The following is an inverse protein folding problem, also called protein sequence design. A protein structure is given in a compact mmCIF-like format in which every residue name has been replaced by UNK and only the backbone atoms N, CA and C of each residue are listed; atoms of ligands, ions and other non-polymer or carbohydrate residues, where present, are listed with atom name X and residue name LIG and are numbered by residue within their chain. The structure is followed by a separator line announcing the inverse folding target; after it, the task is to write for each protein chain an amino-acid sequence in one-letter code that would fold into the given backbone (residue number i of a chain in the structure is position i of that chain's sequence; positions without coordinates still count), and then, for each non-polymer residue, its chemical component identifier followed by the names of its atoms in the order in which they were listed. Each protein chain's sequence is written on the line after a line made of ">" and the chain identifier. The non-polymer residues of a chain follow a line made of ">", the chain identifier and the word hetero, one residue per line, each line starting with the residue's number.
data_IF_212180331225
#
_entry.id   IF_212180331225
#
_cell.length_a   1.000
_cell.length_b   1.000
_cell.length_c   1.000
_cell.angle_alpha   90.00
_cell.angle_beta   90.00
_cell.angle_gamma   90.00
#
_symmetry.space_group_name_H-M   'P 1'
#
loop_
_entity.id
_entity.type
_entity.pdbx_description
1 polymer ?
#
# COMPACT_ATOMS: atom_id res chain seq x y z
N UNK A 1 -17.44 -15.44 -20.33
CA UNK A 1 -16.85 -15.76 -21.25
C UNK A 1 -17.27 -17.06 -21.69
N UNK A 2 -18.25 -17.21 -22.56
CA UNK A 2 -19.34 -18.49 -22.81
C UNK A 2 -18.86 -19.00 -23.37
N UNK A 3 -17.43 -19.06 -24.53
CA UNK A 3 -16.91 -19.89 -25.38
C UNK A 3 -15.41 -20.67 -25.23
N UNK A 4 -14.57 -20.60 -25.99
CA UNK A 4 -13.31 -21.42 -25.51
C UNK A 4 -11.98 -20.40 -26.50
N UNK A 5 -13.02 -18.99 -26.73
CA UNK A 5 -12.13 -17.85 -27.61
C UNK A 5 -11.14 -17.33 -26.63
N UNK A 6 -9.70 -17.17 -27.04
CA UNK A 6 -8.81 -16.75 -25.86
C UNK A 6 -8.80 -14.95 -25.43
N UNK A 7 -8.67 -14.82 -24.54
CA UNK A 7 -8.67 -13.65 -23.86
C UNK A 7 -7.42 -12.84 -23.37
N UNK A 8 -7.51 -11.25 -23.92
CA UNK A 8 -6.43 -10.36 -22.78
C UNK A 8 -7.62 -9.45 -21.74
N UNK A 9 -6.90 -9.53 -20.97
CA UNK A 9 -7.62 -8.62 -19.75
C UNK A 9 -6.34 -7.91 -19.34
N UNK A 10 -6.69 -6.42 -19.51
CA UNK A 10 -5.77 -5.33 -18.99
C UNK A 10 -6.34 -4.42 -17.40
N UNK A 11 -6.25 -5.05 -16.10
CA UNK A 11 -6.88 -4.55 -15.35
C UNK A 11 -6.09 -3.48 -14.40
N UNK A 12 -6.35 -2.68 -15.20
CA UNK A 12 -5.52 -1.23 -14.72
C UNK A 12 -6.27 -0.13 -12.94
N UNK A 13 -5.76 -0.67 -12.16
CA UNK A 13 -6.23 -0.37 -10.63
C UNK A 13 -5.76 1.33 -10.81
N UNK A 14 -6.31 2.41 -10.47
CA UNK A 14 -5.81 3.38 -9.79
C UNK A 14 -5.54 3.54 -8.40
N UNK A 15 -6.27 2.69 -7.61
CA UNK A 15 -6.15 2.77 -6.66
C UNK A 15 -4.50 1.58 -6.22
N UNK A 16 -3.77 1.84 -4.96
CA UNK A 16 -4.27 2.68 -4.06
C UNK A 16 -3.55 3.81 -3.75
N UNK A 17 -3.50 4.59 -5.00
CA UNK A 17 -3.07 6.18 -5.23
C UNK A 17 -3.88 6.72 -4.34
N UNK A 18 -3.00 8.13 -4.24
CA UNK A 18 -4.12 9.30 -3.66
C UNK A 18 -4.67 9.57 -4.51
N UNK A 19 -6.39 10.46 -4.25
CA UNK A 19 -6.54 10.95 -2.71
C UNK A 19 -6.91 9.41 -1.83
N UNK A 20 -6.64 9.24 -0.54
CA UNK A 20 -6.81 8.07 0.02
C UNK A 20 -8.01 8.29 0.62
N UNK A 21 -9.01 7.27 0.25
CA UNK A 21 -10.49 6.93 -0.05
C UNK A 21 -11.14 5.45 0.56
N UNK A 22 -11.66 4.98 1.67
CA UNK A 22 -12.13 3.79 1.52
C UNK A 22 -13.03 3.61 2.18
N UNK A 23 -13.49 2.45 2.84
CA UNK A 23 -14.82 2.05 3.30
C UNK A 23 -14.45 1.79 4.85
N UNK A 24 -15.04 2.52 5.87
CA UNK A 24 -15.00 3.02 7.21
C UNK A 24 -14.91 1.25 8.00
N UNK A 25 -15.48 0.72 7.88
CA UNK A 25 -15.66 -0.66 8.24
C UNK A 25 -14.09 -1.15 7.74
N UNK A 26 -13.51 -1.14 6.46
CA UNK A 26 -11.88 -1.64 6.24
C UNK A 26 -10.67 -1.29 7.00
N UNK A 27 -11.35 0.61 6.91
CA UNK A 27 -10.31 1.09 7.64
C UNK A 27 -10.22 1.04 9.13
N UNK A 28 -11.82 0.81 9.99
CA UNK A 28 -11.33 0.43 11.29
C UNK A 28 -10.47 -0.67 11.46
N UNK A 29 -10.32 -1.96 10.38
CA UNK A 29 -9.17 -2.95 10.57
C UNK A 29 -8.27 -3.17 10.76
N UNK A 30 -7.14 -1.77 10.41
CA UNK A 30 -6.20 -1.66 10.17
C UNK A 30 -5.77 -0.31 10.89
N UNK A 31 -6.82 1.00 11.44
CA UNK A 31 -6.38 1.86 12.59
C UNK A 31 -5.23 1.58 13.86
N UNK A 32 -5.74 0.68 14.45
CA UNK A 32 -5.03 0.31 15.58
C UNK A 32 -3.88 -0.68 15.23
N UNK A 33 -3.70 -1.22 14.32
CA UNK A 33 -2.47 -1.91 13.90
C UNK A 33 -1.37 -1.06 13.58
N UNK A 34 -1.86 0.44 13.07
CA UNK A 34 -0.45 1.08 12.64
C UNK A 34 -0.13 2.19 13.90
N UNK A 35 -1.74 2.12 14.35
CA UNK A 35 -1.17 3.35 15.67
C UNK A 35 -0.57 2.61 16.68
N UNK A 36 -0.74 1.74 16.79
CA UNK A 36 0.70 0.59 17.93
C UNK A 36 1.70 0.58 17.71
N UNK A 37 1.49 0.15 16.47
CA UNK A 37 3.00 -0.64 15.74
C UNK A 37 4.07 0.66 15.66
N UNK A 38 3.43 1.35 14.53
CA UNK A 38 3.92 2.56 13.93
C UNK A 38 5.06 2.23 12.84
N UNK A 39 5.37 3.05 12.12
CA UNK A 39 5.99 2.39 10.63
C UNK A 39 7.47 1.77 10.58
N UNK A 40 8.35 2.37 11.94
CA UNK A 40 9.80 1.67 12.48
C UNK A 40 9.44 0.19 12.65
N UNK A 41 8.36 -0.13 13.30
CA UNK A 41 7.85 -1.82 13.59
C UNK A 41 7.26 -2.08 12.58
N UNK A 42 6.61 -1.50 11.55
CA UNK A 42 5.83 -2.51 10.95
C UNK A 42 6.42 -2.41 9.43
N UNK A 43 7.84 -1.66 9.71
CA UNK A 43 8.87 -1.97 8.28
C UNK A 43 9.92 -3.07 8.49
N UNK A 44 10.06 -3.25 10.19
CA UNK A 44 11.05 -4.53 10.50
C UNK A 44 10.66 -5.55 10.09
N UNK A 45 8.85 -5.68 10.17
CA UNK A 45 8.27 -7.29 10.33
C UNK A 45 7.99 -7.21 8.94
N UNK A 46 8.02 -6.08 8.05
CA UNK A 46 7.34 -6.33 6.75
C UNK A 46 9.13 -6.78 5.76
N UNK A 47 9.93 -6.57 6.14
CA UNK A 47 11.60 -6.88 6.16
C UNK A 47 11.78 -8.47 6.42
N UNK A 48 11.32 -8.72 7.55
CA UNK A 48 11.32 -10.31 8.27
C UNK A 48 10.59 -11.12 7.08
N UNK A 49 9.51 -10.77 6.89
CA UNK A 49 8.20 -11.53 6.39
C UNK A 49 8.70 -11.51 4.99
N UNK A 50 9.51 -10.78 4.45
CA UNK A 50 9.93 -10.62 3.00
C UNK A 50 11.06 -11.69 3.06
N UNK A 51 11.87 -11.88 3.89
CA UNK A 51 12.78 -12.68 3.83
C UNK A 51 12.91 -14.30 4.13
N UNK A 52 11.71 -14.23 5.04
CA UNK A 52 10.82 -15.53 5.54
C UNK A 52 10.05 -16.41 4.07
N UNK A 53 9.76 -15.36 3.47
CA UNK A 53 8.69 -16.22 2.74
C UNK A 53 9.91 -16.28 0.90
N UNK A 54 11.30 -16.15 1.63
CA UNK A 54 12.13 -16.46 -0.26
C UNK A 54 12.17 -15.02 -1.18
N UNK A 55 11.20 -13.93 -1.17
CA UNK A 55 11.29 -12.81 -1.68
C UNK A 55 12.36 -11.94 -1.93
N UNK A 56 13.33 -11.34 -0.88
CA UNK A 56 14.50 -11.31 -0.86
C UNK A 56 15.26 -12.20 -0.14
N UNK A 57 16.58 -11.82 -0.10
CA UNK A 57 17.97 -12.48 1.00
C UNK A 57 18.01 -11.98 1.96
N UNK A 58 17.92 -12.77 2.87
CA UNK A 58 18.17 -12.44 4.74
C UNK A 58 19.60 -11.61 4.71
N UNK A 59 20.26 -11.65 4.27
CA UNK A 59 21.27 -10.48 4.05
C UNK A 59 21.14 -9.49 3.74
N UNK A 60 20.16 -9.03 2.99
CA UNK A 60 19.54 -8.07 2.46
C UNK A 60 19.42 -6.89 3.35
N UNK A 61 20.33 -5.82 3.88
CA UNK A 61 20.11 -4.69 4.83
C UNK A 61 18.53 -3.63 4.58
N UNK A 62 18.85 -2.75 5.40
CA UNK A 62 17.77 -1.66 5.58
C UNK A 62 18.34 -0.81 4.94
N UNK A 63 17.60 -0.69 4.23
CA UNK A 63 17.88 1.16 3.51
C UNK A 63 17.74 2.14 4.33
N UNK A 64 19.19 3.51 4.37
CA UNK A 64 18.97 4.68 5.23
C UNK A 64 17.43 4.82 5.63
N UNK A 65 17.17 5.41 6.53
CA UNK A 65 15.80 6.07 7.15
C UNK A 65 16.01 7.63 6.99
N UNK A 66 14.87 7.97 6.38
CA UNK A 66 15.29 9.59 6.07
C UNK A 66 13.96 10.44 6.97
N UNK A 67 13.54 9.90 7.85
CA UNK A 67 12.18 10.59 8.91
C UNK A 67 12.47 9.99 10.17
N UNK A 68 12.16 11.13 11.28
CA UNK A 68 11.89 10.22 12.76
C UNK A 68 11.32 9.44 12.61
N UNK A 69 11.79 8.53 14.33
CA UNK A 69 11.21 7.70 14.81
C UNK A 69 9.95 7.80 14.83
N UNK A 70 9.32 6.65 14.84
CA UNK A 70 8.25 6.58 15.35
C UNK A 70 7.52 7.32 17.01
N UNK A 71 8.29 7.17 17.60
CA UNK A 71 8.80 7.40 19.34
C UNK A 71 8.61 9.19 19.18
N UNK A 72 9.16 9.70 17.95
CA UNK A 72 9.34 10.99 18.32
C UNK A 72 8.56 11.96 17.86
N UNK A 73 7.10 11.03 17.32
CA UNK A 73 5.90 12.10 17.30
C UNK A 73 5.04 12.25 18.56
N UNK A 74 4.11 13.21 18.23
CA UNK A 74 3.27 13.49 19.17
C UNK A 74 2.26 12.33 19.17
N UNK A 75 1.52 12.23 20.21
CA UNK A 75 0.02 11.20 20.06
C UNK A 75 -0.66 11.66 18.90
N UNK A 76 -0.90 13.33 18.58
CA UNK A 76 -1.86 13.82 17.96
C UNK A 76 -1.24 13.64 16.48
N UNK A 77 -0.09 13.65 15.95
CA UNK A 77 0.97 13.24 14.72
C UNK A 77 0.73 11.57 14.96
N UNK A 78 0.76 10.87 15.66
CA UNK A 78 0.28 9.17 15.35
C UNK A 78 -0.66 9.06 14.96
N UNK A 79 -1.68 9.21 15.74
CA UNK A 79 -2.94 9.02 15.49
C UNK A 79 -3.62 9.62 13.83
N UNK A 80 -2.90 11.20 13.84
CA UNK A 80 -2.88 11.48 12.08
C UNK A 80 -2.76 10.59 11.19
N UNK A 81 -1.23 10.28 11.43
CA UNK A 81 -0.51 9.71 10.20
C UNK A 81 -0.67 8.02 9.90
N UNK A 82 -1.06 7.35 11.62
CA UNK A 82 -1.58 6.08 11.74
C UNK A 82 -3.01 5.80 11.02
N UNK A 83 -3.91 6.64 10.81
CA UNK A 83 -5.30 7.35 10.25
C UNK A 83 -5.07 6.83 8.55
N UNK A 84 -4.21 7.75 8.29
CA UNK A 84 -3.77 7.46 6.94
C UNK A 84 -3.54 6.62 5.98
N UNK A 85 -2.12 5.59 6.93
CA UNK A 85 -1.88 4.38 6.30
C UNK A 85 -3.27 3.19 6.55
N UNK A 86 -4.11 3.57 7.71
CA UNK A 86 -5.01 2.85 7.47
C UNK A 86 -6.07 2.86 6.42
N UNK A 87 -6.40 4.06 5.82
CA UNK A 87 -7.42 4.55 4.68
C UNK A 87 -6.29 3.41 3.53
N UNK A 88 -4.91 4.02 3.34
CA UNK A 88 -4.26 3.29 2.38
C UNK A 88 -4.46 1.68 2.45
N UNK A 89 -4.35 1.21 3.51
CA UNK A 89 -4.43 -0.20 3.51
C UNK A 89 -6.01 -0.98 3.37
N UNK A 90 -6.58 0.04 3.64
CA UNK A 90 -7.87 -0.48 3.23
C UNK A 90 -8.56 -0.45 1.81
N UNK A 91 -7.72 0.53 0.83
CA UNK A 91 -8.16 0.36 -0.27
C UNK A 91 -6.96 -0.69 -1.44
N UNK A 92 -6.13 -0.91 -0.54
CA UNK A 92 -5.43 -2.34 -0.93
C UNK A 92 -6.16 -3.27 -0.23
N UNK A 93 -6.58 -3.59 0.66
CA UNK A 93 -7.32 -4.88 1.38
C UNK A 93 -8.91 -4.63 -0.04
N UNK A 94 -9.32 -3.69 -0.32
CA UNK A 94 -10.60 -3.22 -1.35
C UNK A 94 -10.20 -3.91 -2.95
N UNK A 95 -9.02 -3.87 -3.09
CA UNK A 95 -8.41 -4.51 -4.33
C UNK A 95 -8.28 -5.52 -4.13
N UNK A 96 -7.37 -6.72 -3.16
CA UNK A 96 -7.45 -7.69 -3.09
C UNK A 96 -8.70 -8.35 -3.24
N UNK A 97 -9.53 -8.04 -2.53
CA UNK A 97 -10.69 -9.08 -2.28
C UNK A 97 -11.45 -8.74 -3.60
N UNK A 98 -11.42 -7.73 -4.92
CA UNK A 98 -11.89 -7.69 -6.02
C UNK A 98 -11.16 -8.36 -6.76
N UNK A 99 -9.84 -8.96 -7.28
CA UNK A 99 -9.29 -9.80 -7.57
C UNK A 99 -8.72 -11.19 -7.49
N UNK A 100 -9.29 -11.70 -6.04
CA UNK A 100 -9.84 -12.80 -5.29
C UNK A 100 -11.50 -13.15 -6.14
N UNK A 101 -12.14 -11.97 -6.31
CA UNK A 101 -13.33 -12.31 -7.21
C UNK A 101 -13.02 -12.87 -8.71
N UNK A 102 -12.25 -12.03 -9.41
CA UNK A 102 -11.75 -12.48 -10.64
C UNK A 102 -11.12 -13.81 -11.17
N UNK A 103 -10.46 -14.05 -10.14
CA UNK A 103 -9.94 -15.73 -9.38
C UNK A 103 -10.75 -16.83 -9.37
N UNK A 104 -11.33 -16.37 -8.67
CA UNK A 104 -12.85 -17.41 -8.17
C UNK A 104 -13.78 -17.94 -9.57
N UNK A 105 -13.74 -16.27 -10.44
CA UNK A 105 -14.72 -16.33 -11.66
C UNK A 105 -14.00 -17.34 -12.60
N UNK A 106 -12.66 -17.03 -12.83
CA UNK A 106 -11.75 -17.91 -13.89
C UNK A 106 -11.83 -19.57 -13.39
N UNK A 107 -11.60 -19.70 -11.85
CA UNK A 107 -11.41 -21.08 -11.50
C UNK A 107 -13.10 -21.55 -11.72
N UNK A 108 -14.21 -21.12 -11.58
CA UNK A 108 -15.63 -21.29 -12.15
C UNK A 108 -15.87 -21.84 -13.33
N UNK A 109 -15.47 -20.74 -14.22
CA UNK A 109 -15.57 -21.19 -15.66
C UNK A 109 -14.31 -22.20 -16.37
N UNK A 110 -13.36 -22.86 -15.44
CA UNK A 110 -12.81 -23.99 -15.60
C UNK A 110 -11.20 -23.10 -16.73
N UNK A 111 -10.95 -21.97 -16.79
CA UNK A 111 -10.19 -21.74 -17.14
C UNK A 111 -8.96 -20.84 -16.70
N UNK A 112 -8.61 -20.69 -15.13
CA UNK A 112 -7.66 -20.40 -14.36
C UNK A 112 -6.58 -21.11 -14.68
N UNK A 113 -5.76 -22.63 -14.69
CA UNK A 113 -5.17 -23.35 -14.96
C UNK A 113 -4.97 -23.01 -16.13
N UNK A 114 -5.44 -22.55 -17.43
CA UNK A 114 -4.68 -22.11 -19.16
C UNK A 114 -4.65 -20.68 -19.16
N UNK A 115 -4.22 -20.19 -17.72
CA UNK A 115 -4.46 -18.42 -17.69
C UNK A 115 -3.13 -17.97 -17.22
N UNK A 116 -1.68 -17.09 -18.33
CA UNK A 116 -1.04 -16.37 -17.46
C UNK A 116 -1.59 -15.34 -17.11
N UNK A 117 -1.46 -15.14 -15.69
CA UNK A 117 -1.59 -14.25 -14.73
C UNK A 117 -0.26 -13.05 -14.09
N UNK A 118 -0.16 -11.65 -14.62
CA UNK A 118 0.89 -10.81 -14.50
C UNK A 118 0.05 -10.16 -13.14
N UNK A 119 1.06 -9.96 -11.73
CA UNK A 119 0.52 -9.13 -10.67
C UNK A 119 1.92 -7.98 -10.76
N UNK A 120 1.62 -6.92 -10.34
CA UNK A 120 2.88 -5.90 -10.67
C UNK A 120 2.80 -4.71 -10.29
N UNK A 121 3.34 -3.93 -9.80
CA UNK A 121 3.17 -2.32 -9.31
C UNK A 121 4.27 -1.86 -10.83
N UNK A 122 3.31 -0.80 -10.50
CA UNK A 122 4.04 0.04 -12.31
C UNK A 122 5.30 0.94 -11.55
N UNK A 123 4.64 1.33 -10.59
CA UNK A 123 6.25 2.21 -9.64
C UNK A 123 6.84 1.89 -8.33
N UNK A 124 7.17 2.66 -7.87
CA UNK A 124 7.32 2.76 -5.92
C UNK A 124 5.97 3.06 -5.32
N UNK A 125 6.21 3.05 -3.72
CA UNK A 125 5.69 4.07 -3.02
C UNK A 125 5.50 5.27 -3.41
N UNK A 126 4.35 6.06 -2.86
CA UNK A 126 4.03 7.85 -3.61
C UNK A 126 4.20 8.49 -2.10
N UNK A 127 5.19 9.31 -2.29
CA UNK A 127 5.42 9.77 -1.39
C UNK A 127 4.97 11.49 -1.30
N UNK A 128 4.47 11.61 -2.44
CA UNK A 128 3.89 12.81 -2.70
C UNK A 128 2.86 13.67 -1.75
N UNK A 129 2.89 14.62 -1.43
CA UNK A 129 3.42 15.87 -1.96
C UNK A 129 4.92 16.08 -1.24
N UNK A 130 5.33 15.08 -0.77
CA UNK A 130 7.11 14.79 -0.34
C UNK A 130 7.02 15.40 1.32
N UNK A 131 6.01 15.21 1.88
CA UNK A 131 6.10 15.79 3.37
C UNK A 131 5.97 14.43 4.19
N UNK A 132 6.50 14.38 5.34
CA UNK A 132 6.78 13.21 6.18
C UNK A 132 5.45 12.65 6.67
N UNK A 133 4.27 13.59 7.32
CA UNK A 133 3.04 12.82 7.74
C UNK A 133 2.05 12.79 6.86
N UNK A 134 2.27 13.28 5.55
CA UNK A 134 0.92 13.12 4.36
C UNK A 134 0.75 14.50 4.03
N UNK A 135 0.03 14.59 2.79
CA UNK A 135 -0.36 15.90 2.18
C UNK A 135 -1.62 15.99 2.44
N UNK A 136 -2.59 17.14 2.35
CA UNK A 136 -3.69 17.53 2.38
C UNK A 136 -4.10 17.48 4.01
N UNK A 137 -5.04 18.17 4.51
CA UNK A 137 -5.75 18.27 5.76
C UNK A 137 -6.39 16.91 6.18
N UNK A 138 -6.43 17.00 7.58
CA UNK A 138 -6.91 15.56 7.88
C UNK A 138 -7.80 14.96 8.02
N UNK A 139 -9.39 16.65 7.94
CA UNK A 139 -10.19 16.49 7.19
C UNK A 139 -10.59 16.07 6.61
N UNK A 140 -9.73 15.91 5.40
CA UNK A 140 -10.16 15.78 4.13
C UNK A 140 -9.50 14.10 3.56
N UNK A 141 -8.88 13.70 4.59
CA UNK A 141 -8.88 12.24 4.51
C UNK A 141 -10.16 11.04 4.49
N UNK A 142 -9.94 10.36 3.14
CA UNK A 142 -11.12 9.81 3.48
C UNK A 142 -12.71 10.56 2.96
N UNK A 143 -12.71 11.90 2.63
CA UNK A 143 -13.35 12.55 2.19
C UNK A 143 -13.88 12.55 0.56
N UNK A 144 -14.89 11.93 0.18
CA UNK A 144 -15.33 11.86 -1.76
C UNK A 144 -15.12 13.13 -2.67
N UNK A 145 -15.70 14.32 -1.47
CA UNK A 145 -15.75 15.37 -2.38
C UNK A 145 -14.62 16.57 -2.40
N UNK A 146 -13.62 15.76 -2.11
CA UNK A 146 -11.94 16.23 -1.71
C UNK A 146 -10.99 16.10 -3.18
N UNK A 147 -10.68 16.38 -3.88
CA UNK A 147 -9.84 16.40 -4.68
C UNK A 147 -7.90 16.97 -4.58
N UNK A 148 -6.98 16.55 -5.15
CA UNK A 148 -5.80 16.71 -4.64
C UNK A 148 -4.94 16.12 -3.87
N UNK A 149 -4.26 16.09 -3.13
CA UNK A 149 -2.92 15.27 -2.68
C UNK A 149 -3.67 14.79 -0.58
N UNK A 150 -5.01 14.24 -0.28
CA UNK A 150 -4.75 13.22 0.46
C UNK A 150 -4.28 11.91 0.50
N UNK A 151 -2.47 12.18 0.95
CA UNK A 151 -1.76 11.32 1.33
C UNK A 151 -1.47 10.55 2.91
N UNK A 152 -0.55 9.70 2.23
CA UNK A 152 -0.30 8.85 3.60
C UNK A 152 1.23 9.60 3.84
N UNK A 153 2.30 10.22 3.00
CA UNK A 153 3.44 10.78 3.25
C UNK A 153 4.68 9.95 2.86
N UNK A 154 5.70 10.64 3.33
CA UNK A 154 6.81 10.21 3.19
C UNK A 154 7.54 8.78 3.73
N UNK A 155 7.17 9.34 5.24
CA UNK A 155 7.67 7.85 6.05
C UNK A 155 7.15 7.00 5.60
N UNK A 156 5.36 6.85 5.28
CA UNK A 156 4.87 5.38 4.93
C UNK A 156 5.13 5.10 3.59
N UNK A 157 5.69 5.91 2.84
CA UNK A 157 6.26 5.29 1.48
C UNK A 157 7.38 4.54 1.80
N UNK A 158 8.56 5.15 2.42
CA UNK A 158 9.29 4.29 2.65
C UNK A 158 9.68 3.09 3.18
N UNK A 159 8.42 3.21 4.52
CA UNK A 159 8.26 1.57 4.85
C UNK A 159 7.59 1.01 4.05
N UNK A 160 6.51 1.61 3.05
CA UNK A 160 5.84 0.22 1.90
C UNK A 160 6.92 -0.13 0.35
N UNK A 161 7.95 1.03 0.56
CA UNK A 161 9.28 0.48 -0.26
C UNK A 161 10.43 -0.69 0.00
N UNK A 162 10.25 -0.40 1.69
CA UNK A 162 11.31 -1.67 2.37
C UNK A 162 11.49 -3.27 1.73
N UNK A 163 12.93 -3.96 1.01
CA UNK A 163 13.97 -2.75 1.45
C UNK A 163 14.37 -1.74 0.82
N UNK A 164 13.95 -1.33 -0.33
CA UNK A 164 14.47 -0.05 -1.73
C UNK A 164 14.35 0.73 -0.57
N UNK A 165 15.35 1.94 -1.27
CA UNK A 165 15.46 3.10 -0.94
C UNK A 165 14.74 3.75 -1.39
N UNK A 166 14.28 4.81 -1.06
CA UNK A 166 12.89 6.16 -1.27
C UNK A 166 12.14 5.89 -1.84
N UNK A 167 11.45 5.59 -3.09
CA UNK A 167 9.92 5.91 -3.34
C UNK A 167 9.85 6.38 -4.59
N UNK A 168 8.59 5.99 -5.66
CA UNK A 168 8.52 6.44 -7.02
C UNK A 168 9.57 7.74 -7.14
N UNK A 169 9.49 8.46 -7.88
CA UNK A 169 10.33 9.55 -8.76
C UNK A 169 11.61 9.64 -8.55
N UNK A 170 11.99 8.73 -8.26
CA UNK A 170 13.72 8.51 -7.71
C UNK A 170 14.41 7.30 -8.56
N UNK A 171 15.46 8.34 -9.18
CA UNK A 171 15.85 6.93 -10.29
C UNK A 171 17.28 6.01 -8.93
N UNK A 172 16.49 5.04 -8.14
CA UNK A 172 16.87 4.00 -7.22
C UNK A 172 16.15 2.86 -7.68
N UNK A 173 16.07 2.24 -6.32
CA UNK A 173 15.87 0.63 -6.20
C UNK A 173 13.91 1.04 -6.45
N UNK A 174 13.20 2.29 -5.60
CA UNK A 174 12.16 2.57 -5.10
C UNK A 174 11.71 3.10 -5.89
#
# INVERSE_FOLDING_TARGET
>A
QKDNTPFFLYLAYNAPHWPLQAKEADIEKYYELYRTKGWDQIRKERHKRMADLGIIDSEIGFAEWENRQWEELSEAEKDHTAYRMAVYAAQVHCMDYNIGKLIESLKKSGKLDNTLIFFMSDNGACAEPHNELGGGKQKDINNPAVSGHPSYGKAWAQTSNTPFRKYKQRAYEG
#
